data_IF_027982132758
#
_entry.id   IF_027982132758
#
_cell.length_a   1.000
_cell.length_b   1.000
_cell.length_c   1.000
_cell.angle_alpha   90.00
_cell.angle_beta   90.00
_cell.angle_gamma   90.00
#
_symmetry.space_group_name_H-M   'P 1'
#
loop_
_entity.id
_entity.type
_entity.pdbx_description
1 polymer ?
#
# COMPACT_ATOMS: atom_id res chain seq x y z
N UNK A 1 1.35 -8.37 0.11
CA UNK A 1 0.78 -9.34 -0.70
C UNK A 1 -0.87 -8.52 -0.91
N UNK A 2 -1.63 -7.56 -0.03
CA UNK A 2 -2.79 -6.94 -0.59
C UNK A 2 -2.33 -6.14 -2.65
N UNK A 3 -1.18 -5.72 -2.28
CA UNK A 3 -0.81 -5.34 -3.87
C UNK A 3 -0.75 -6.21 -4.91
N UNK A 4 -0.87 -7.32 -4.29
CA UNK A 4 -0.42 -8.28 -5.52
C UNK A 4 -1.84 -8.98 -5.98
N UNK A 5 -3.07 -8.81 -5.22
CA UNK A 5 -4.49 -8.90 -5.55
C UNK A 5 -4.53 -7.89 -6.30
N UNK A 6 -4.33 -6.51 -6.05
CA UNK A 6 -5.01 -5.53 -6.94
C UNK A 6 -4.09 -5.56 -8.48
N UNK A 7 -2.88 -5.67 -8.38
CA UNK A 7 -2.33 -6.09 -9.31
C UNK A 7 -2.35 -7.02 -10.60
N UNK A 8 -3.34 -8.07 -9.99
CA UNK A 8 -3.67 -9.19 -10.47
C UNK A 8 -5.36 -8.93 -10.64
N UNK A 9 -5.77 -8.15 -10.15
CA UNK A 9 -7.54 -8.02 -10.36
C UNK A 9 -8.20 -8.45 -9.38
N UNK A 10 -7.87 -9.40 -8.42
CA UNK A 10 -8.54 -10.32 -7.86
C UNK A 10 -9.37 -9.81 -6.47
N UNK A 11 -10.41 -9.66 -5.94
CA UNK A 11 -10.77 -9.66 -4.62
C UNK A 11 -9.86 -9.99 -3.49
N UNK A 12 -9.59 -9.20 -2.80
CA UNK A 12 -8.60 -9.31 -1.46
C UNK A 12 -10.03 -9.68 -0.35
N UNK A 13 -9.53 -10.97 -0.02
CA UNK A 13 -9.98 -11.78 0.94
C UNK A 13 -10.52 -11.65 2.32
N UNK A 14 -11.53 -11.88 3.14
CA UNK A 14 -11.21 -11.34 4.61
C UNK A 14 -9.73 -12.39 5.30
N UNK A 15 -9.52 -11.52 6.17
CA UNK A 15 -7.50 -11.41 6.56
C UNK A 15 -7.17 -12.91 7.17
N UNK A 16 -8.22 -13.25 7.38
CA UNK A 16 -7.80 -14.85 7.80
C UNK A 16 -7.36 -15.45 6.75
N UNK A 17 -8.32 -15.47 5.86
CA UNK A 17 -7.67 -16.01 4.81
C UNK A 17 -6.55 -15.73 3.72
N UNK A 18 -6.11 -14.47 4.19
CA UNK A 18 -4.95 -13.85 3.29
C UNK A 18 -4.16 -14.66 2.54
N UNK A 19 -3.02 -15.44 3.76
CA UNK A 19 -2.12 -16.17 2.70
C UNK A 19 -2.47 -17.55 2.00
N UNK A 20 -3.42 -18.19 2.57
CA UNK A 20 -4.36 -19.14 1.91
C UNK A 20 -4.34 -18.63 -0.07
N UNK A 21 -5.40 -17.56 0.43
CA UNK A 21 -5.92 -16.93 -0.83
C UNK A 21 -4.22 -16.50 -1.97
N UNK A 22 -3.56 -15.63 -1.09
CA UNK A 22 -2.57 -15.26 -1.47
C UNK A 22 -1.76 -16.18 -2.50
N UNK A 23 -1.56 -17.32 -1.85
CA UNK A 23 -1.25 -18.55 -2.74
C UNK A 23 -1.29 -19.12 -3.93
N UNK A 24 -2.82 -18.76 -4.29
CA UNK A 24 -3.05 -19.35 -5.25
C UNK A 24 -3.31 -17.83 -6.34
N UNK A 25 -2.70 -16.99 -5.93
CA UNK A 25 -1.91 -16.06 -7.33
C UNK A 25 -1.44 -16.69 -8.22
N UNK A 26 -1.15 -15.72 -9.39
CA UNK A 26 -0.09 -16.52 -10.68
C UNK A 26 1.56 -15.82 -10.28
N UNK A 27 1.13 -14.87 -9.44
CA UNK A 27 2.44 -14.14 -9.14
C UNK A 27 3.05 -14.99 -7.41
N UNK A 28 2.44 -15.41 -6.77
CA UNK A 28 2.46 -16.17 -5.57
C UNK A 28 3.89 -17.25 -5.79
N UNK A 29 4.27 -18.17 -6.90
CA UNK A 29 5.40 -18.80 -6.76
C UNK A 29 6.33 -17.72 -7.17
N UNK A 30 6.55 -16.18 -7.29
CA UNK A 30 7.68 -15.04 -7.69
C UNK A 30 7.79 -14.55 -6.19
N UNK A 31 6.24 -13.96 -5.45
CA UNK A 31 6.65 -13.28 -4.29
C UNK A 31 6.44 -13.78 -3.18
N UNK A 32 5.76 -15.22 -2.94
CA UNK A 32 5.32 -15.70 -1.77
C UNK A 32 7.09 -16.47 -1.19
N UNK A 33 7.94 -16.54 -2.05
CA UNK A 33 9.53 -17.16 -1.34
C UNK A 33 10.30 -15.96 -0.54
N UNK A 34 10.05 -14.55 -1.80
CA UNK A 34 10.63 -13.77 -1.62
C UNK A 34 10.08 -12.46 -0.27
N UNK A 35 8.81 -12.92 0.44
CA UNK A 35 8.19 -12.77 1.60
C UNK A 35 8.26 -13.16 2.57
N UNK A 36 8.79 -14.69 2.30
CA UNK A 36 8.88 -15.58 3.25
C UNK A 36 10.38 -15.18 4.11
N UNK A 37 11.34 -15.48 3.00
CA UNK A 37 12.54 -14.47 3.30
C UNK A 37 13.14 -13.65 3.78
N UNK A 38 12.14 -12.60 3.63
CA UNK A 38 11.94 -11.32 4.29
C UNK A 38 11.52 -11.37 5.77
N UNK A 39 10.82 -12.16 5.43
CA UNK A 39 10.20 -12.71 7.41
C UNK A 39 10.71 -13.23 8.28
N UNK A 40 12.12 -13.87 7.51
CA UNK A 40 12.32 -15.13 8.67
C UNK A 40 14.08 -14.74 8.65
N UNK A 41 14.27 -13.52 7.84
CA UNK A 41 15.54 -12.96 7.65
C UNK A 41 15.47 -12.21 9.30
N UNK A 42 17.07 -12.79 9.64
CA UNK A 42 17.72 -12.28 11.10
C UNK A 42 18.06 -10.77 11.04
N UNK A 43 19.03 -10.43 10.15
CA UNK A 43 19.43 -9.13 9.98
C UNK A 43 18.82 -7.91 8.72
N UNK A 44 18.85 -6.58 8.96
CA UNK A 44 18.05 -5.61 8.05
C UNK A 44 19.18 -5.99 7.16
N UNK A 45 19.95 -6.25 6.42
CA UNK A 45 20.59 -6.21 5.10
C UNK A 45 19.73 -7.27 4.09
N UNK A 46 19.82 -8.79 5.23
CA UNK A 46 19.08 -9.61 4.24
C UNK A 46 17.43 -9.23 4.04
N UNK A 47 16.77 -8.61 5.11
CA UNK A 47 15.56 -8.41 4.91
C UNK A 47 15.35 -7.33 3.40
N UNK A 48 16.15 -6.49 3.69
CA UNK A 48 16.18 -5.61 2.48
C UNK A 48 15.91 -5.87 1.59
N UNK A 49 17.20 -6.95 1.32
CA UNK A 49 17.34 -7.24 -0.41
C UNK A 49 15.97 -8.14 -0.99
N UNK A 50 15.48 -8.94 -0.13
CA UNK A 50 14.24 -9.42 -0.30
C UNK A 50 12.71 -8.74 -0.40
N UNK A 51 12.99 -7.77 0.52
CA UNK A 51 11.90 -6.68 0.33
C UNK A 51 12.22 -5.68 -1.24
N UNK A 52 13.48 -5.57 -1.51
CA UNK A 52 13.71 -4.63 -2.80
C UNK A 52 13.42 -5.68 -3.74
N UNK A 53 13.60 -7.45 -3.87
CA UNK A 53 12.93 -8.25 -4.94
C UNK A 53 11.53 -7.97 -5.34
N UNK A 54 10.34 -7.67 -3.90
CA UNK A 54 9.26 -8.30 -4.00
C UNK A 54 8.42 -6.95 -4.33
N UNK A 55 9.27 -5.74 -4.53
CA UNK A 55 8.71 -4.28 -4.74
C UNK A 55 9.23 -4.17 -6.60
N UNK A 56 10.34 -4.69 -6.54
CA UNK A 56 10.81 -4.57 -8.31
C UNK A 56 9.88 -5.84 -8.82
N UNK A 57 9.10 -6.73 -8.33
CA UNK A 57 8.39 -7.59 -8.72
C UNK A 57 6.85 -6.76 -8.94
N UNK A 58 6.60 -6.40 -7.99
CA UNK A 58 5.32 -5.41 -7.73
C UNK A 58 5.47 -4.28 -8.91
N UNK A 59 6.91 -3.61 -9.15
CA UNK A 59 7.21 -2.95 -10.11
C UNK A 59 6.87 -3.43 -11.42
N UNK A 60 7.45 -4.45 -11.73
CA UNK A 60 7.03 -5.08 -13.28
C UNK A 60 5.70 -5.43 -13.60
N UNK A 61 5.23 -6.19 -12.49
CA UNK A 61 3.51 -6.59 -12.85
C UNK A 61 2.62 -4.91 -13.21
N UNK A 62 2.56 -3.67 -12.43
CA UNK A 62 2.27 -2.76 -12.79
C UNK A 62 2.73 -2.38 -14.27
N UNK A 63 3.62 -2.25 -15.09
CA UNK A 63 3.99 -2.14 -16.06
C UNK A 63 3.57 -3.00 -17.09
N UNK A 64 3.09 -4.33 -16.80
CA UNK A 64 2.84 -5.52 -17.42
C UNK A 64 1.00 -4.86 -17.51
N UNK A 65 0.37 -4.43 -17.03
CA UNK A 65 -0.95 -3.65 -16.81
C UNK A 65 -1.05 -2.90 -17.73
N UNK A 66 -0.09 -2.32 -18.58
CA UNK A 66 -0.20 -0.88 -18.98
C UNK A 66 -1.19 0.08 -18.83
N UNK A 67 -1.27 0.58 -17.53
CA UNK A 67 -2.17 1.59 -16.84
C UNK A 67 -0.95 2.70 -17.07
N UNK A 68 0.02 2.96 -17.21
CA UNK A 68 0.57 4.18 -17.25
C UNK A 68 1.85 3.53 -18.15
N UNK A 69 2.58 4.86 -18.37
CA UNK A 69 3.57 4.88 -19.34
C UNK A 69 4.57 3.98 -18.24
N UNK A 70 6.22 2.95 -18.88
CA UNK A 70 6.77 2.25 -18.22
C UNK A 70 7.68 3.18 -17.10
N UNK A 71 7.48 2.64 -16.09
CA UNK A 71 8.16 3.48 -14.69
C UNK A 71 8.99 2.30 -14.42
N UNK A 72 9.84 2.85 -13.63
CA UNK A 72 11.45 2.38 -13.53
C UNK A 72 11.39 0.82 -12.40
N UNK A 73 11.60 -0.26 -12.76
CA UNK A 73 11.29 -1.25 -12.06
C UNK A 73 12.47 -1.98 -10.73
N UNK A 74 13.65 -1.08 -11.03
CA UNK A 74 14.41 -1.17 -10.23
C UNK A 74 14.51 -0.64 -9.24
N UNK A 75 14.66 -1.23 -7.89
CA UNK A 75 15.18 -0.25 -6.61
C UNK A 75 16.42 0.61 -6.70
N UNK A 76 16.35 2.01 -6.01
CA UNK A 76 17.03 2.88 -5.90
C UNK A 76 17.76 3.61 -4.19
N UNK A 77 18.92 4.39 -4.14
CA UNK A 77 19.23 4.71 -2.91
C UNK A 77 18.17 6.23 -2.74
N UNK A 78 17.28 5.88 -1.51
CA UNK A 78 16.42 6.93 -1.08
C UNK A 78 17.16 8.19 -0.79
N UNK A 79 17.36 9.14 -1.85
CA UNK A 79 17.79 10.63 -1.47
C UNK A 79 19.11 10.26 -0.60
N UNK A 80 19.95 9.96 -1.35
CA UNK A 80 21.75 9.51 -0.66
C UNK A 80 21.35 9.09 0.68
N UNK A 81 20.87 8.08 0.69
CA UNK A 81 20.85 7.08 1.91
C UNK A 81 20.94 5.85 1.76
N UNK A 82 21.74 5.06 2.22
CA UNK A 82 22.24 3.50 1.83
C UNK A 82 20.86 2.50 2.49
N UNK A 83 19.91 3.27 1.97
CA UNK A 83 18.57 1.96 1.93
C UNK A 83 17.58 2.28 0.34
N UNK A 84 17.20 0.66 0.00
CA UNK A 84 16.85 0.83 -1.44
C UNK A 84 15.11 0.84 -1.23
N UNK A 85 14.64 1.94 -2.19
CA UNK A 85 13.53 1.80 -2.52
C UNK A 85 12.78 2.42 -3.66
N UNK A 86 11.92 1.40 -3.66
CA UNK A 86 11.02 1.88 -5.47
C UNK A 86 10.47 2.69 -5.81
N UNK A 87 10.44 4.27 -4.74
CA UNK A 87 10.07 5.12 -5.06
C UNK A 87 8.45 5.13 -6.11
N UNK A 88 7.81 4.45 -4.77
CA UNK A 88 6.12 4.06 -4.86
C UNK A 88 5.15 5.43 -5.07
N UNK A 89 5.50 6.34 -4.81
CA UNK A 89 4.81 7.68 -5.00
C UNK A 89 4.86 7.83 -6.25
N UNK A 90 5.65 7.40 -7.27
CA UNK A 90 5.79 7.87 -8.68
C UNK A 90 4.99 6.98 -9.35
N UNK A 91 4.60 5.64 -9.16
CA UNK A 91 3.48 4.69 -9.07
C UNK A 91 2.19 5.39 -9.05
N UNK A 92 1.87 5.85 -7.52
CA UNK A 92 0.75 6.88 -7.25
C UNK A 92 0.57 7.68 -8.23
N UNK A 93 1.37 8.57 -8.49
CA UNK A 93 1.32 9.71 -8.89
C UNK A 93 1.07 9.55 -10.46
N UNK A 94 1.30 8.69 -11.27
CA UNK A 94 0.82 7.93 -12.87
C UNK A 94 -0.40 7.61 -12.78
N UNK A 95 -0.45 7.11 -11.92
CA UNK A 95 -2.02 5.76 -11.76
C UNK A 95 -2.63 7.15 -11.71
N UNK A 96 -2.78 8.00 -10.38
CA UNK A 96 -3.29 9.47 -10.61
C UNK A 96 -4.02 10.09 -11.78
N UNK A 97 -2.63 9.75 -12.26
CA UNK A 97 -2.66 11.05 -14.06
C UNK A 97 -3.20 10.78 -15.39
N UNK A 98 -3.55 8.93 -14.72
CA UNK A 98 -4.17 8.30 -15.67
C UNK A 98 -5.52 8.20 -15.74
N UNK A 99 -6.09 8.76 -14.22
CA UNK A 99 -7.50 8.59 -14.55
C UNK A 99 -8.27 9.57 -15.11
N UNK A 100 -9.00 9.52 -16.36
CA UNK A 100 -10.01 10.27 -16.77
C UNK A 100 -11.17 10.84 -16.45
N UNK A 101 -12.12 10.11 -15.75
CA UNK A 101 -13.45 9.88 -14.88
C UNK A 101 -13.33 11.59 -14.23
N UNK A 102 -13.96 12.66 -14.57
CA UNK A 102 -13.98 13.78 -13.45
C UNK A 102 -14.88 13.49 -12.14
N UNK A 103 -15.58 12.78 -12.08
CA UNK A 103 -16.14 12.27 -10.95
C UNK A 103 -15.03 11.75 -9.74
N UNK A 104 -14.45 10.87 -10.31
CA UNK A 104 -13.36 9.85 -9.66
C UNK A 104 -12.09 11.13 -9.16
N UNK A 105 -11.39 12.44 -10.10
CA UNK A 105 -10.68 13.17 -9.97
C UNK A 105 -11.73 14.23 -8.73
N UNK A 106 -12.61 14.12 -8.72
CA UNK A 106 -13.27 15.02 -7.67
C UNK A 106 -13.38 14.26 -6.06
N UNK A 107 -13.04 12.98 -5.87
CA UNK A 107 -13.00 12.16 -4.85
C UNK A 107 -11.44 13.19 -3.98
N UNK A 108 -11.57 13.11 -3.11
CA UNK A 108 -10.57 13.92 -2.00
C UNK A 108 -9.57 12.37 -2.01
N UNK A 109 -8.33 13.16 -2.08
CA UNK A 109 -7.19 12.58 -2.33
C UNK A 109 -6.56 11.37 -1.03
N UNK A 110 -6.66 10.24 -1.70
CA UNK A 110 -6.18 8.94 -0.57
C UNK A 110 -7.51 8.54 0.79
N UNK A 111 -8.69 9.45 0.56
CA UNK A 111 -9.55 9.40 1.34
C UNK A 111 -10.64 8.13 0.46
N UNK A 112 -10.58 6.88 0.72
CA UNK A 112 -11.58 5.77 -0.37
C UNK A 112 -12.39 5.37 1.22
N UNK A 113 -11.99 4.28 2.11
CA UNK A 113 -12.80 4.06 3.46
C UNK A 113 -12.57 4.23 4.92
N UNK A 114 -13.41 4.06 5.42
CA UNK A 114 -12.95 4.91 6.67
C UNK A 114 -12.17 3.44 7.94
N UNK A 115 -11.92 2.85 7.35
CA UNK A 115 -10.06 2.12 7.57
C UNK A 115 -9.13 2.73 7.05
N UNK A 116 -9.23 3.17 5.70
CA UNK A 116 -7.85 3.95 5.33
C UNK A 116 -7.60 5.21 6.06
N UNK A 117 -8.66 6.09 6.46
CA UNK A 117 -8.45 7.61 7.25
C UNK A 117 -7.96 7.35 8.32
N UNK A 118 -8.97 5.89 9.20
CA UNK A 118 -8.68 5.89 10.50
C UNK A 118 -7.15 5.96 11.11
N UNK A 119 -6.06 4.96 10.31
CA UNK A 119 -4.69 4.58 10.68
C UNK A 119 -3.61 5.90 9.70
N UNK A 120 -4.99 6.97 8.84
CA UNK A 120 -3.88 7.66 7.95
C UNK A 120 -3.01 8.50 8.70
N UNK A 121 -1.69 8.53 8.75
CA UNK A 121 -0.49 9.59 9.23
C UNK A 121 -1.35 11.21 8.60
N UNK A 122 -1.22 11.21 7.31
CA UNK A 122 -2.17 12.41 6.48
C UNK A 122 -3.35 13.17 7.49
N UNK A 123 -4.03 12.31 7.81
CA UNK A 123 -5.22 12.79 8.49
C UNK A 123 -4.93 12.94 9.97
N UNK A 124 -4.12 12.09 10.97
CA UNK A 124 -4.02 12.16 12.15
C UNK A 124 -3.31 13.21 12.88
N UNK A 125 -2.36 13.61 11.73
CA UNK A 125 -1.07 14.67 12.06
C UNK A 125 -1.62 16.19 11.62
N UNK A 126 -2.79 16.02 10.53
CA UNK A 126 -3.05 17.63 10.30
C UNK A 126 -4.16 18.27 10.88
N UNK A 127 -4.29 18.91 12.02
CA UNK A 127 -4.80 19.92 12.73
C UNK A 127 -6.31 19.99 11.97
N UNK A 128 -6.39 20.23 10.86
CA UNK A 128 -7.44 20.91 9.83
C UNK A 128 -8.88 20.05 10.17
N UNK A 129 -8.41 18.82 10.59
CA UNK A 129 -9.23 17.37 10.11
C UNK A 129 -10.17 16.94 11.57
N UNK A 130 -9.38 17.95 12.83
CA UNK A 130 -9.66 17.30 14.15
C UNK A 130 -10.96 17.56 14.39
N UNK A 131 -11.47 19.02 14.45
CA UNK A 131 -12.98 19.66 14.05
C UNK A 131 -13.93 18.66 13.26
N UNK A 132 -13.74 18.03 12.70
CA UNK A 132 -14.76 17.20 11.54
C UNK A 132 -14.73 15.63 12.44
N UNK A 133 -13.70 14.92 12.71
CA UNK A 133 -13.50 13.80 12.88
C UNK A 133 -14.29 13.92 14.59
N UNK A 134 -14.51 15.25 15.17
CA UNK A 134 -14.65 14.80 16.67
C UNK A 134 -15.90 14.25 16.27
N UNK A 135 -16.91 15.13 15.13
CA UNK A 135 -18.45 14.07 14.64
C UNK A 135 -18.80 12.99 15.05
N UNK A 136 -17.72 12.30 14.13
CA UNK A 136 -16.93 10.90 14.20
C UNK A 136 -17.06 9.98 15.47
N UNK A 137 -16.65 10.35 16.55
CA UNK A 137 -15.98 10.01 17.44
C UNK A 137 -17.45 9.53 18.38
N UNK A 138 -17.26 8.55 18.69
CA UNK A 138 -17.89 7.66 20.03
C UNK A 138 -17.94 8.32 21.38
N UNK A 139 -18.75 9.44 21.48
CA UNK A 139 -18.63 9.91 22.74
C UNK A 139 -18.86 9.17 23.71
N UNK A 140 -17.97 8.56 24.45
CA UNK A 140 -18.49 7.59 25.68
C UNK A 140 -18.68 8.35 26.62
N UNK A 141 -19.82 8.67 26.98
CA UNK A 141 -20.09 9.44 28.55
C UNK A 141 -19.54 8.98 29.17
N UNK A 142 -18.44 10.22 30.22
CA UNK A 142 -17.38 9.66 31.14
C UNK A 142 -18.98 8.86 32.19
N UNK A 143 -19.16 7.84 32.47
CA UNK A 143 -19.52 7.37 33.56
C UNK A 143 -19.09 7.69 35.00
N UNK A 144 -20.05 9.21 34.92
CA UNK A 144 -20.25 9.90 36.71
C UNK A 144 -20.15 8.35 37.61
N UNK A 145 -18.85 7.70 38.04
CA UNK A 145 -18.65 6.82 39.50
C UNK A 145 -19.79 7.89 40.31
N UNK A 146 -20.79 7.43 40.96
CA UNK A 146 -21.86 7.89 41.94
C UNK A 146 -20.84 6.99 43.40
#
# INVERSE_FOLDING_TARGET
>A
MHLAFLLEREYLPYSKWLGTAFARLRCAPVLQPTLLAALAATDWSTRERHLSAACETAAIMHNALGLTEPLPERVSPFYGRPFQVIHGDRFAAALHAAIQDESVKRLPRWLGNTTQWADSTDVLSNAQWVPRLRALSIQKALRTTR
#
